data_IF_937691731401
#
_entry.id   IF_937691731401
#
_cell.length_a   1.000
_cell.length_b   1.000
_cell.length_c   1.000
_cell.angle_alpha   90.00
_cell.angle_beta   90.00
_cell.angle_gamma   90.00
#
_symmetry.space_group_name_H-M   'P 1'
#
loop_
_entity.id
_entity.type
_entity.pdbx_description
1 polymer ?
#
# COMPACT_ATOMS: atom_id res chain seq x y z
N UNK A 1 4.33 4.57 -21.76
CA UNK A 1 4.96 5.39 -20.38
C UNK A 1 6.19 4.72 -20.16
N UNK A 2 7.30 5.54 -20.72
CA UNK A 2 8.80 4.75 -20.04
C UNK A 2 9.27 4.11 -18.68
N UNK A 3 9.85 3.66 -18.61
CA UNK A 3 10.87 3.06 -17.19
C UNK A 3 11.96 3.01 -17.65
N UNK A 4 13.00 3.50 -16.92
CA UNK A 4 14.26 3.87 -17.34
C UNK A 4 14.95 2.82 -16.63
N UNK A 5 15.56 1.47 -16.57
CA UNK A 5 16.26 0.98 -15.66
C UNK A 5 17.94 0.80 -16.32
N UNK A 6 18.61 1.53 -15.93
CA UNK A 6 20.11 0.94 -16.09
C UNK A 6 20.15 -0.89 -16.00
N UNK A 7 20.67 -1.35 -17.29
CA UNK A 7 21.06 -2.51 -17.34
C UNK A 7 21.31 -3.26 -16.02
N UNK A 8 20.51 -3.79 -15.14
CA UNK A 8 19.89 -5.18 -14.60
C UNK A 8 18.49 -5.71 -15.31
N UNK A 9 19.06 -7.04 -15.39
CA UNK A 9 17.73 -7.54 -16.21
C UNK A 9 16.87 -7.95 -15.16
N UNK A 10 16.21 -7.11 -14.88
CA UNK A 10 14.82 -7.85 -13.97
C UNK A 10 13.79 -8.50 -15.08
N UNK A 11 14.03 -9.36 -15.19
CA UNK A 11 12.91 -10.53 -15.80
C UNK A 11 11.32 -9.99 -15.11
N UNK A 12 10.76 -9.16 -15.52
CA UNK A 12 9.38 -9.04 -15.39
C UNK A 12 8.46 -10.61 -15.21
N UNK A 13 8.21 -10.71 -13.39
CA UNK A 13 8.11 -11.55 -12.64
C UNK A 13 6.49 -11.36 -12.78
N UNK A 14 5.30 -12.02 -13.11
CA UNK A 14 4.02 -11.94 -13.09
C UNK A 14 4.08 -12.06 -12.01
N UNK A 15 3.02 -11.11 -11.37
CA UNK A 15 2.89 -10.71 -9.75
C UNK A 15 1.54 -11.83 -9.71
N UNK A 16 1.66 -13.44 -9.42
CA UNK A 16 0.69 -14.21 -9.22
C UNK A 16 0.80 -14.65 -7.71
N UNK A 17 0.17 -13.54 -6.78
CA UNK A 17 -0.04 -13.70 -5.87
C UNK A 17 -0.38 -15.42 -5.48
N UNK A 18 0.24 -15.75 -4.62
CA UNK A 18 0.00 -17.41 -4.72
C UNK A 18 -1.13 -17.90 -3.69
N UNK A 19 -1.29 -16.93 -2.99
CA UNK A 19 -2.44 -17.16 -2.05
C UNK A 19 -3.95 -17.79 -1.96
N UNK A 20 -3.87 -18.61 -1.70
CA UNK A 20 -5.33 -19.40 -1.85
C UNK A 20 -6.06 -18.69 -1.76
N UNK A 21 -7.22 -18.92 -2.90
CA UNK A 21 -8.35 -17.90 -3.13
C UNK A 21 -10.03 -18.73 -3.03
N UNK A 22 -10.89 -18.13 -3.07
CA UNK A 22 -11.90 -18.81 -3.05
C UNK A 22 -12.43 -19.26 -4.29
N UNK A 23 -12.93 -20.07 -5.23
CA UNK A 23 -13.62 -20.04 -6.04
C UNK A 23 -14.01 -19.15 -7.12
N UNK A 24 -14.28 -18.16 -6.79
CA UNK A 24 -14.67 -16.71 -7.45
C UNK A 24 -13.15 -16.28 -7.85
N UNK A 25 -12.30 -16.49 -7.10
CA UNK A 25 -10.84 -15.88 -7.09
C UNK A 25 -10.78 -14.32 -6.32
N UNK A 26 -11.85 -13.87 -5.56
CA UNK A 26 -12.05 -12.38 -5.15
C UNK A 26 -11.73 -12.21 -3.45
N UNK A 27 -11.88 -13.60 -2.85
CA UNK A 27 -11.01 -13.65 -1.09
C UNK A 27 -10.42 -14.66 -1.09
N UNK A 28 -9.51 -14.06 0.25
CA UNK A 28 -8.59 -15.31 0.89
C UNK A 28 -9.08 -16.48 1.55
N UNK A 29 -8.74 -17.43 0.86
CA UNK A 29 -9.45 -18.89 1.80
C UNK A 29 -8.64 -19.09 2.89
N UNK A 30 -9.38 -19.60 3.81
CA UNK A 30 -8.98 -19.98 5.06
C UNK A 30 -9.06 -19.22 6.03
N UNK A 31 -9.03 -18.25 6.06
CA UNK A 31 -9.44 -17.26 7.07
C UNK A 31 -10.43 -16.40 7.01
N UNK A 32 -11.08 -16.04 8.35
CA UNK A 32 -11.80 -15.20 8.83
C UNK A 32 -11.82 -13.73 9.22
N UNK A 33 -11.46 -12.47 8.80
CA UNK A 33 -11.19 -11.46 9.65
C UNK A 33 -12.37 -10.90 10.35
N UNK A 34 -11.96 -10.89 11.94
CA UNK A 34 -13.60 -10.29 12.91
C UNK A 34 -12.65 -9.01 13.88
N UNK A 35 -13.58 -8.20 13.90
CA UNK A 35 -13.83 -7.54 15.11
C UNK A 35 -14.65 -8.05 16.37
N UNK A 36 -13.67 -8.01 17.50
CA UNK A 36 -14.66 -8.10 18.34
C UNK A 36 -14.54 -7.12 19.25
N UNK A 37 -15.86 -7.51 20.72
CA UNK A 37 -15.90 -6.67 21.17
C UNK A 37 -15.27 -6.33 22.00
N UNK A 38 -15.01 -5.14 22.92
CA UNK A 38 -14.06 -4.04 24.16
C UNK A 38 -13.80 -5.36 24.73
N UNK A 39 -14.61 -6.50 25.46
CA UNK A 39 -14.60 -6.63 26.66
C UNK A 39 -14.22 -8.05 26.32
N UNK A 40 -14.54 -8.48 25.24
CA UNK A 40 -14.09 -10.04 24.89
C UNK A 40 -12.65 -9.71 24.58
N UNK A 41 -12.22 -8.74 23.65
CA UNK A 41 -10.75 -8.62 23.69
C UNK A 41 -10.15 -8.13 24.94
N UNK A 42 -10.18 -7.76 25.44
CA UNK A 42 -9.96 -7.22 27.07
C UNK A 42 -9.73 -8.65 27.83
N UNK A 43 -10.41 -9.77 27.59
CA UNK A 43 -10.63 -10.96 28.58
C UNK A 43 -9.59 -11.97 27.55
N UNK A 44 -9.46 -11.86 25.95
CA UNK A 44 -8.66 -12.84 25.25
C UNK A 44 -7.21 -12.24 25.38
N UNK A 45 -7.08 -10.77 25.71
CA UNK A 45 -5.83 -10.61 26.17
C UNK A 45 -4.95 -11.06 27.82
N UNK A 46 -6.07 -10.69 28.50
CA UNK A 46 -5.55 -10.79 29.87
C UNK A 46 -5.93 -13.13 30.14
N UNK A 47 -6.21 -13.09 29.09
CA UNK A 47 -5.83 -15.00 29.37
C UNK A 47 -4.24 -15.43 29.40
N UNK A 48 -3.52 -14.53 28.34
CA UNK A 48 -2.39 -14.94 27.99
C UNK A 48 -1.94 -16.47 27.45
N UNK A 49 -3.00 -16.78 26.98
CA UNK A 49 -2.92 -17.99 26.66
C UNK A 49 -2.60 -17.77 24.93
N UNK A 50 -1.55 -19.06 24.00
CA UNK A 50 -0.98 -19.05 23.29
C UNK A 50 -2.50 -19.10 21.89
N UNK A 51 -2.30 -18.19 20.99
CA UNK A 51 -3.47 -18.13 20.08
C UNK A 51 -2.99 -18.62 18.62
N UNK A 52 -2.18 -19.86 18.50
CA UNK A 52 -1.91 -20.91 17.76
C UNK A 52 -1.69 -22.43 18.30
N UNK A 53 -2.20 -23.33 17.27
CA UNK A 53 -2.04 -24.55 17.87
C UNK A 53 -0.94 -24.98 17.24
N UNK A 54 0.62 -24.35 16.61
CA UNK A 54 1.40 -24.51 16.13
C UNK A 54 2.75 -24.86 17.26
N UNK A 55 3.31 -26.17 17.29
CA UNK A 55 3.95 -27.09 18.23
C UNK A 55 3.41 -26.96 19.71
N UNK A 56 2.06 -27.00 20.21
CA UNK A 56 1.18 -27.68 20.63
C UNK A 56 0.10 -28.95 20.37
N UNK A 57 -0.14 -29.94 21.45
CA UNK A 57 -0.50 -30.80 20.62
C UNK A 57 -2.18 -30.64 20.65
N UNK A 58 -2.99 -29.39 20.40
CA UNK A 58 -4.28 -28.66 20.43
C UNK A 58 -4.78 -28.95 19.06
N UNK A 59 -5.96 -29.57 18.71
CA UNK A 59 -6.53 -29.68 17.32
C UNK A 59 -7.33 -28.05 16.87
N UNK A 60 -7.53 -27.39 18.15
CA UNK A 60 -7.79 -26.40 17.74
C UNK A 60 -7.68 -25.19 18.67
N UNK A 61 -7.53 -23.66 18.60
CA UNK A 61 -7.14 -22.37 19.11
C UNK A 61 -7.95 -22.62 20.28
N UNK A 62 -7.37 -22.24 21.15
CA UNK A 62 -7.98 -22.02 23.10
C UNK A 62 -7.56 -21.07 23.34
N UNK A 63 -8.55 -19.91 23.72
CA UNK A 63 -8.79 -18.44 23.84
C UNK A 63 -8.73 -18.53 25.20
N UNK A 64 -9.24 -19.25 26.03
CA UNK A 64 -9.83 -18.96 27.62
C UNK A 64 -11.25 -18.33 27.64
N UNK A 65 -11.75 -18.22 26.65
CA UNK A 65 -12.98 -17.03 26.04
C UNK A 65 -14.13 -17.99 25.66
N UNK A 66 -15.14 -18.53 26.26
CA UNK A 66 -16.22 -19.66 26.11
C UNK A 66 -16.66 -19.45 24.86
N UNK A 67 -17.48 -18.35 24.57
CA UNK A 67 -17.95 -17.88 23.24
C UNK A 67 -16.95 -18.29 21.67
N UNK A 68 -16.24 -18.05 21.82
CA UNK A 68 -14.58 -17.98 21.29
C UNK A 68 -14.12 -19.64 20.99
N UNK A 69 -14.08 -19.87 21.94
CA UNK A 69 -13.44 -21.57 22.51
C UNK A 69 -14.51 -22.54 21.53
N UNK A 70 -15.87 -22.43 22.04
CA UNK A 70 -16.91 -23.20 20.55
C UNK A 70 -16.58 -22.86 19.50
N UNK A 71 -16.57 -21.59 18.92
CA UNK A 71 -16.39 -21.42 17.72
C UNK A 71 -15.61 -21.71 16.75
N UNK A 72 -13.95 -21.67 17.66
CA UNK A 72 -12.77 -22.28 17.04
C UNK A 72 -12.88 -23.83 17.00
N UNK A 73 -13.35 -24.10 18.31
CA UNK A 73 -13.89 -25.74 17.68
C UNK A 73 -14.51 -26.09 16.59
N UNK A 74 -15.44 -25.35 16.35
CA UNK A 74 -16.27 -25.68 14.83
C UNK A 74 -15.49 -24.92 13.77
N UNK A 75 -15.49 -24.11 13.82
CA UNK A 75 -14.59 -23.98 12.59
C UNK A 75 -12.93 -24.53 12.50
N UNK A 76 -12.59 -25.95 13.13
CA UNK A 76 -10.91 -25.97 13.66
C UNK A 76 -9.91 -24.94 13.39
N UNK A 77 -10.18 -23.79 14.27
CA UNK A 77 -9.48 -22.44 14.20
C UNK A 77 -7.96 -22.79 14.77
N UNK A 78 -6.84 -22.88 13.80
CA UNK A 78 -5.37 -23.50 14.09
C UNK A 78 -4.61 -21.94 14.34
N UNK A 79 -4.93 -20.80 14.21
CA UNK A 79 -4.18 -19.49 15.08
C UNK A 79 -5.76 -18.39 14.97
N UNK A 80 -5.10 -17.66 15.64
CA UNK A 80 -5.81 -15.91 15.77
C UNK A 80 -4.81 -15.33 15.95
N UNK A 81 -4.83 -14.10 15.00
CA UNK A 81 -3.61 -13.34 14.97
C UNK A 81 -4.44 -11.99 14.75
N UNK A 82 -3.52 -10.70 15.83
CA UNK A 82 -4.19 -9.69 15.63
C UNK A 82 -3.91 -8.66 14.47
N UNK A 83 -4.77 -8.38 13.79
CA UNK A 83 -4.67 -7.37 12.35
C UNK A 83 -3.43 -6.32 12.73
N UNK A 84 -3.89 -5.30 13.08
CA UNK A 84 -3.01 -4.29 13.87
C UNK A 84 -2.04 -4.94 14.52
N UNK A 85 -0.67 -4.98 14.23
CA UNK A 85 0.01 -4.78 15.33
C UNK A 85 0.42 -4.45 16.63
N UNK A 86 0.95 -4.99 17.62
CA UNK A 86 1.09 -3.76 18.46
C UNK A 86 2.33 -3.08 18.12
N UNK A 87 1.33 -1.59 18.53
CA UNK A 87 2.24 -0.55 18.09
C UNK A 87 2.93 0.38 19.03
N UNK A 88 3.82 -0.55 20.04
CA UNK A 88 4.60 0.14 20.76
C UNK A 88 4.06 1.70 21.80
N UNK A 89 4.79 2.82 21.63
CA UNK A 89 4.84 3.92 22.23
C UNK A 89 3.31 4.43 21.08
N UNK A 90 2.60 4.02 20.19
CA UNK A 90 1.03 4.26 19.56
C UNK A 90 0.19 3.53 20.07
N UNK A 91 0.52 2.27 20.70
CA UNK A 91 -0.84 1.39 21.52
C UNK A 91 -1.95 1.52 21.86
N UNK A 92 -2.03 2.97 22.82
CA UNK A 92 -2.68 4.06 23.44
C UNK A 92 -3.88 4.26 22.11
N UNK A 93 -2.89 5.22 21.09
CA UNK A 93 -3.88 5.94 20.06
C UNK A 93 -4.66 4.57 19.40
N UNK A 94 -4.07 3.52 18.95
CA UNK A 94 -4.81 2.24 18.54
C UNK A 94 -5.53 2.06 18.87
N UNK A 95 -5.78 1.81 20.51
CA UNK A 95 -7.19 1.03 21.09
C UNK A 95 -7.80 2.35 21.39
N UNK A 96 -7.75 3.81 21.40
CA UNK A 96 -8.78 4.94 21.71
C UNK A 96 -9.68 4.38 19.68
N UNK A 97 -8.82 3.99 18.93
CA UNK A 97 -9.20 3.92 17.32
C UNK A 97 -9.98 2.52 17.30
N UNK A 98 -9.77 1.98 18.37
CA UNK A 98 -10.54 -0.04 18.37
C UNK A 98 -10.20 -0.72 17.55
N UNK A 99 -8.69 -0.36 17.36
CA UNK A 99 -7.60 -1.05 16.22
C UNK A 99 -7.08 -2.61 17.10
N UNK A 100 -7.03 -2.83 18.23
CA UNK A 100 -6.90 -3.52 18.88
C UNK A 100 -7.85 -4.48 18.72
N UNK A 101 -8.95 -4.33 18.61
CA UNK A 101 -10.30 -5.32 18.24
C UNK A 101 -10.35 -6.40 17.43
N UNK A 102 -9.35 -6.02 15.99
CA UNK A 102 -9.43 -6.98 14.72
C UNK A 102 -8.50 -8.16 15.06
N UNK A 103 -8.74 -8.90 14.86
CA UNK A 103 -7.73 -10.59 14.50
C UNK A 103 -8.47 -11.38 13.36
N UNK A 104 -7.22 -11.95 12.85
CA UNK A 104 -7.43 -12.71 11.28
C UNK A 104 -7.27 -14.29 12.53
N UNK A 105 -8.41 -15.34 11.85
CA UNK A 105 -9.08 -16.24 12.25
C UNK A 105 -8.57 -17.28 11.34
N UNK A 106 -7.58 -17.64 11.38
CA UNK A 106 -7.53 -18.83 10.36
C UNK A 106 -7.38 -20.42 11.02
N UNK A 107 -8.42 -21.19 9.77
CA UNK A 107 -8.97 -21.96 9.95
C UNK A 107 -8.44 -23.41 8.81
N UNK A 108 -8.78 -24.46 8.87
CA UNK A 108 -8.30 -25.48 7.84
C UNK A 108 -9.72 -25.42 7.12
N UNK A 109 -9.24 -25.21 5.98
CA UNK A 109 -10.26 -24.73 4.77
C UNK A 109 -10.81 -26.79 4.13
N UNK A 110 -10.17 -27.20 4.29
CA UNK A 110 -10.41 -28.76 4.13
C UNK A 110 -11.68 -29.35 4.66
N UNK A 111 -12.86 -28.75 4.35
CA UNK A 111 -14.49 -29.28 5.11
C UNK A 111 -15.08 -27.74 5.19
N UNK A 112 -15.07 -26.64 5.33
CA UNK A 112 -15.62 -25.64 5.85
C UNK A 112 -15.45 -24.56 4.43
N UNK A 113 -16.23 -24.10 4.15
CA UNK A 113 -16.40 -22.98 2.96
C UNK A 113 -16.30 -21.60 3.75
N UNK A 114 -15.23 -21.01 2.80
CA UNK A 114 -15.55 -19.38 3.51
C UNK A 114 -17.04 -19.06 4.00
N UNK A 115 -17.65 -18.87 3.50
CA UNK A 115 -18.66 -18.05 3.92
C UNK A 115 -19.71 -19.22 4.83
N UNK A 116 -19.31 -20.39 5.06
CA UNK A 116 -19.81 -21.04 6.08
C UNK A 116 -18.87 -20.39 8.13
N UNK A 117 -17.69 -20.64 7.60
CA UNK A 117 -16.84 -20.15 8.64
C UNK A 117 -16.98 -18.45 9.36
N UNK A 118 -16.93 -17.56 8.29
CA UNK A 118 -17.51 -16.32 8.65
C UNK A 118 -18.93 -16.23 9.26
N UNK A 119 -20.25 -16.80 8.59
CA UNK A 119 -21.01 -16.80 9.32
C UNK A 119 -21.07 -17.44 11.17
N UNK A 120 -20.30 -18.59 10.93
CA UNK A 120 -19.94 -18.74 12.49
C UNK A 120 -19.57 -18.27 13.22
N UNK A 121 -18.51 -17.40 13.03
CA UNK A 121 -18.04 -16.21 13.64
C UNK A 121 -18.63 -15.06 13.67
N UNK A 122 -19.51 -14.78 12.69
CA UNK A 122 -20.20 -13.30 12.89
C UNK A 122 -21.90 -14.00 13.99
N UNK A 123 -21.75 -15.06 14.16
CA UNK A 123 -23.09 -15.19 15.24
C UNK A 123 -22.50 -15.85 16.52
N UNK A 124 -21.31 -15.55 16.97
CA UNK A 124 -20.57 -16.24 17.80
C UNK A 124 -20.58 -14.90 18.77
N UNK A 125 -21.38 -14.96 20.01
CA UNK A 125 -21.38 -13.90 21.04
C UNK A 125 -19.92 -13.33 21.59
N UNK A 126 -19.72 -11.62 21.24
CA UNK A 126 -18.84 -10.70 21.37
C UNK A 126 -17.94 -10.47 20.45
N UNK A 127 -18.31 -11.28 18.87
CA UNK A 127 -17.45 -10.58 17.52
C UNK A 127 -19.10 -9.66 17.12
N UNK A 128 -18.41 -8.45 16.92
CA UNK A 128 -18.98 -7.60 16.80
C UNK A 128 -19.24 -7.48 15.02
N UNK A 129 -18.24 -7.84 14.22
CA UNK A 129 -18.48 -8.11 13.24
C UNK A 129 -17.41 -9.18 12.34
N UNK A 130 -17.60 -10.35 10.86
CA UNK A 130 -16.55 -10.78 10.48
C UNK A 130 -17.32 -10.35 9.28
N UNK A 131 -16.08 -10.48 8.33
CA UNK A 131 -15.84 -10.71 6.96
C UNK A 131 -14.64 -11.54 6.66
N UNK A 132 -14.92 -11.97 5.43
CA UNK A 132 -13.83 -12.45 4.37
C UNK A 132 -12.85 -11.32 3.76
N UNK A 133 -11.55 -11.53 3.51
CA UNK A 133 -10.59 -10.48 3.30
C UNK A 133 -10.61 -10.09 1.79
N UNK A 134 -10.68 -9.27 1.22
CA UNK A 134 -10.54 -9.24 -0.34
C UNK A 134 -9.33 -9.72 -1.01
N UNK A 135 -9.45 -10.29 -2.18
CA UNK A 135 -8.07 -10.42 -2.92
C UNK A 135 -7.59 -8.79 -3.53
N UNK A 136 -6.96 -8.20 -3.14
CA UNK A 136 -6.32 -6.86 -3.71
C UNK A 136 -5.24 -6.76 -5.07
N UNK A 137 -5.30 -6.08 -5.59
CA UNK A 137 -4.02 -6.56 -6.61
C UNK A 137 -3.81 -4.77 -6.95
N UNK A 138 -2.54 -4.67 -7.74
CA UNK A 138 -2.01 -3.41 -8.24
C UNK A 138 -2.79 -2.96 -9.07
N UNK A 139 -2.96 -2.04 -9.16
CA UNK A 139 -3.46 -1.01 -10.57
C UNK A 139 -2.51 -0.44 -11.17
N UNK A 140 -2.37 -0.75 -12.63
CA UNK A 140 -1.49 -0.32 -13.38
C UNK A 140 -0.97 -1.25 -14.80
N UNK A 141 -0.38 -0.94 -16.21
CA UNK A 141 -0.36 -1.67 -16.84
C UNK A 141 1.13 -2.26 -16.52
N UNK A 142 1.57 -3.71 -16.68
CA UNK A 142 2.14 -4.72 -16.68
C UNK A 142 3.49 -4.27 -17.84
N UNK A 143 3.18 -3.73 -18.84
CA UNK A 143 3.88 -3.07 -19.92
C UNK A 143 5.03 -2.01 -19.90
N UNK A 144 6.55 -2.51 -19.75
CA UNK A 144 7.04 -1.20 -19.27
C UNK A 144 8.25 -1.59 -20.65
N UNK A 145 8.50 -0.43 -21.51
CA UNK A 145 9.16 -0.29 -22.55
C UNK A 145 10.30 -0.14 -22.30
N UNK A 146 11.33 -0.77 -22.31
CA UNK A 146 12.84 -0.49 -22.50
C UNK A 146 12.96 0.68 -23.49
N UNK A 147 13.54 1.35 -22.91
CA UNK A 147 13.97 3.14 -23.58
C UNK A 147 15.49 2.53 -23.69
N UNK A 148 16.04 2.17 -24.98
CA UNK A 148 17.21 2.50 -25.12
C UNK A 148 18.36 3.53 -25.23
N UNK A 149 19.90 3.69 -24.99
CA UNK A 149 20.34 4.66 -24.16
C UNK A 149 20.49 6.14 -25.65
N UNK A 150 19.87 5.19 -26.86
CA UNK A 150 20.06 6.37 -28.11
C UNK A 150 18.81 7.13 -27.95
N UNK A 151 17.89 6.95 -26.98
CA UNK A 151 16.32 7.49 -27.02
C UNK A 151 16.80 7.94 -25.79
N UNK A 152 17.33 8.22 -24.67
CA UNK A 152 17.56 8.91 -24.03
C UNK A 152 18.62 10.06 -24.23
N UNK A 153 19.75 9.79 -25.13
CA UNK A 153 20.71 11.12 -25.98
C UNK A 153 19.97 12.04 -26.62
N UNK A 154 18.74 11.21 -27.39
CA UNK A 154 17.97 12.12 -28.79
C UNK A 154 16.91 13.40 -27.21
N UNK A 155 16.58 12.38 -26.75
CA UNK A 155 15.65 13.70 -25.97
C UNK A 155 16.63 14.43 -24.89
N UNK A 156 17.40 14.36 -24.58
CA UNK A 156 18.50 15.20 -23.58
C UNK A 156 18.80 16.45 -24.46
N UNK A 157 18.51 16.74 -26.62
CA UNK A 157 19.01 17.27 -27.01
C UNK A 157 17.69 18.30 -27.18
N UNK A 158 16.29 18.13 -27.21
CA UNK A 158 15.11 18.75 -27.19
C UNK A 158 15.25 19.60 -25.60
N UNK A 159 15.77 19.29 -24.89
CA UNK A 159 15.19 20.06 -23.50
C UNK A 159 15.69 21.26 -23.26
N UNK A 160 16.31 22.10 -24.13
CA UNK A 160 16.42 23.87 -24.08
C UNK A 160 14.94 24.47 -23.53
N UNK A 161 13.89 24.22 -23.47
CA UNK A 161 12.91 25.24 -22.98
C UNK A 161 12.07 24.38 -21.71
N UNK A 162 12.67 23.31 -21.57
CA UNK A 162 12.06 22.48 -20.54
C UNK A 162 12.17 23.49 -18.82
N UNK A 163 11.37 22.99 -17.74
CA UNK A 163 11.64 23.32 -16.46
C UNK A 163 12.85 22.83 -15.87
N UNK A 164 13.00 21.97 -15.98
CA UNK A 164 14.28 21.02 -15.73
C UNK A 164 15.19 19.93 -16.80
N UNK A 165 16.25 19.78 -16.06
CA UNK A 165 17.17 19.33 -16.83
C UNK A 165 16.99 17.84 -17.12
N UNK A 166 15.82 17.17 -16.63
CA UNK A 166 15.61 15.83 -16.44
C UNK A 166 15.53 14.93 -18.46
N UNK A 167 16.58 13.94 -18.52
CA UNK A 167 16.21 13.95 -20.19
C UNK A 167 15.11 13.25 -20.29
N UNK A 168 13.96 12.68 -19.74
CA UNK A 168 12.98 12.40 -20.49
C UNK A 168 11.83 13.09 -19.62
N UNK A 169 11.98 14.22 -19.72
CA UNK A 169 10.60 15.02 -19.10
C UNK A 169 9.70 15.62 -20.10
N UNK A 170 10.70 15.65 -21.42
CA UNK A 170 9.50 16.02 -22.48
C UNK A 170 8.80 14.74 -23.03
N UNK A 171 8.94 13.41 -22.60
CA UNK A 171 8.13 12.33 -23.28
C UNK A 171 7.34 12.14 -21.88
N UNK A 172 7.33 13.17 -20.36
CA UNK A 172 6.52 12.21 -19.55
C UNK A 172 4.68 13.79 -20.27
N UNK A 173 4.24 13.42 -21.42
CA UNK A 173 3.41 14.08 -21.75
C UNK A 173 2.34 14.83 -20.75
N UNK A 174 1.94 13.82 -19.67
CA UNK A 174 1.22 14.05 -19.08
C UNK A 174 0.98 15.14 -17.94
N UNK A 175 2.53 15.45 -17.82
CA UNK A 175 2.91 16.96 -17.30
C UNK A 175 2.30 18.11 -17.84
N UNK A 176 2.73 18.17 -19.35
CA UNK A 176 2.45 19.36 -20.01
C UNK A 176 2.20 18.72 -21.12
N UNK A 177 1.01 18.77 -21.85
CA UNK A 177 0.38 18.54 -23.13
C UNK A 177 0.25 19.31 -24.37
N UNK A 178 1.72 19.78 -25.26
CA UNK A 178 1.93 20.44 -25.60
C UNK A 178 1.08 20.19 -27.54
N UNK A 179 0.87 18.50 -27.41
CA UNK A 179 0.26 18.02 -28.60
C UNK A 179 1.25 17.77 -29.66
N UNK A 180 2.75 17.28 -29.04
CA UNK A 180 4.10 17.37 -30.23
C UNK A 180 3.69 15.66 -30.62
N UNK A 181 3.85 14.92 -29.40
CA UNK A 181 3.21 13.75 -29.17
C UNK A 181 2.12 13.23 -30.82
N UNK A 182 2.20 12.66 -31.71
CA UNK A 182 1.10 12.28 -32.71
C UNK A 182 0.11 11.61 -31.59
N UNK A 183 -1.47 12.38 -32.05
CA UNK A 183 -2.66 11.56 -31.82
C UNK A 183 -2.64 12.21 -30.47
N UNK A 184 -2.09 13.15 -29.94
CA UNK A 184 -2.34 13.65 -28.74
C UNK A 184 -3.13 14.97 -28.60
N UNK A 185 -3.76 15.32 -27.70
CA UNK A 185 -4.28 16.82 -28.08
C UNK A 185 -3.84 17.93 -26.61
N UNK A 186 -3.27 18.69 -27.30
CA UNK A 186 -2.49 19.94 -26.35
C UNK A 186 -3.54 20.43 -25.16
N UNK A 187 -2.82 20.39 -23.89
CA UNK A 187 -3.81 20.63 -22.82
C UNK A 187 -4.42 19.96 -22.43
N UNK A 188 -4.66 18.71 -22.74
CA UNK A 188 -5.12 17.15 -22.07
C UNK A 188 -3.88 16.55 -21.61
N UNK A 189 -3.86 17.37 -19.77
CA UNK A 189 -2.50 16.59 -19.18
C UNK A 189 -3.18 17.27 -17.72
N UNK A 190 -2.49 17.03 -16.41
CA UNK A 190 -2.21 17.71 -15.19
C UNK A 190 -2.02 18.63 -14.81
N UNK A 191 -1.11 19.75 -15.98
CA UNK A 191 -1.03 20.89 -15.71
C UNK A 191 0.50 21.44 -14.82
N UNK A 192 1.12 19.94 -14.34
CA UNK A 192 2.35 19.92 -14.04
C UNK A 192 3.16 21.59 -13.88
N UNK A 193 3.57 21.30 -15.15
CA UNK A 193 4.41 22.37 -15.27
C UNK A 193 3.85 23.77 -14.44
N UNK A 194 2.64 24.23 -14.79
CA UNK A 194 2.11 25.42 -14.44
C UNK A 194 2.15 25.02 -12.51
N UNK A 195 1.68 24.15 -12.11
CA UNK A 195 2.36 24.33 -10.32
C UNK A 195 3.63 24.66 -10.49
N UNK A 196 4.46 23.66 -11.29
CA UNK A 196 6.29 24.25 -10.90
C UNK A 196 6.42 25.82 -11.30
N UNK A 197 5.99 26.13 -12.49
CA UNK A 197 5.97 27.99 -12.68
C UNK A 197 5.66 28.55 -11.22
N UNK A 198 4.83 27.91 -10.27
CA UNK A 198 4.16 29.28 -9.15
C UNK A 198 5.30 28.97 -8.02
N UNK A 199 6.67 27.65 -8.35
CA UNK A 199 7.38 27.21 -7.04
C UNK A 199 7.21 26.48 -6.58
N UNK A 200 5.96 25.42 -7.00
CA UNK A 200 5.53 24.44 -6.05
C UNK A 200 5.85 22.85 -6.55
N UNK A 201 7.14 23.00 -5.99
CA UNK A 201 7.86 21.22 -6.62
C UNK A 201 7.82 20.52 -5.75
N UNK A 202 7.06 20.80 -4.09
CA UNK A 202 7.25 19.42 -3.49
C UNK A 202 7.83 20.00 -1.91
N UNK A 203 7.91 19.04 -0.71
CA UNK A 203 8.88 19.72 -0.01
C UNK A 203 9.29 18.59 0.80
N UNK A 204 11.01 18.80 1.25
CA UNK A 204 11.03 17.70 2.06
C UNK A 204 10.21 17.19 3.57
N UNK A 205 9.78 18.36 3.78
CA UNK A 205 9.04 18.07 5.22
C UNK A 205 7.47 17.02 4.95
N UNK A 206 7.00 17.07 3.71
CA UNK A 206 6.12 15.70 2.99
C UNK A 206 6.38 14.65 2.90
N UNK A 207 5.89 13.67 3.70
CA UNK A 207 6.24 12.43 3.52
C UNK A 207 5.08 11.78 3.02
N UNK A 208 5.16 11.41 1.45
CA UNK A 208 4.28 10.27 1.27
C UNK A 208 4.33 8.41 1.33
N UNK A 209 3.74 8.31 1.85
CA UNK A 209 3.84 6.70 1.47
C UNK A 209 3.47 6.19 0.47
N UNK A 210 4.16 5.03 -0.17
CA UNK A 210 3.84 4.52 -1.37
C UNK A 210 3.43 2.98 -0.71
N UNK A 211 2.47 2.76 -0.38
CA UNK A 211 1.73 1.26 -0.18
C UNK A 211 1.20 0.48 -1.37
N UNK A 212 2.18 0.13 -1.62
CA UNK A 212 2.56 -1.14 -3.22
C UNK A 212 3.19 -2.11 -3.04
N UNK A 213 4.04 -2.69 -4.01
CA UNK A 213 4.73 -3.86 -4.19
C UNK A 213 6.11 -3.26 -3.73
N UNK A 214 5.96 -2.62 -3.21
CA UNK A 214 8.17 -1.98 -2.56
C UNK A 214 8.62 -1.18 -3.79
N UNK A 215 9.78 -0.05 -3.81
CA UNK A 215 10.30 0.35 -4.32
C UNK A 215 11.67 0.03 -4.75
N UNK A 216 12.02 0.42 -5.81
CA UNK A 216 13.79 0.48 -5.21
C UNK A 216 14.59 1.56 -4.82
N UNK A 217 15.37 1.73 -3.78
CA UNK A 217 15.54 2.75 -2.38
C UNK A 217 16.37 3.61 -3.21
N UNK A 218 17.52 2.71 -4.00
CA UNK A 218 19.02 2.73 -4.44
C UNK A 218 18.92 3.27 -5.45
N UNK A 219 17.74 3.54 -5.99
CA UNK A 219 17.14 4.18 -7.55
C UNK A 219 18.20 5.34 -7.87
N UNK A 220 18.85 5.20 -8.85
CA UNK A 220 19.75 6.52 -8.60
C UNK A 220 18.77 7.97 -8.59
N UNK A 221 17.46 8.02 -9.17
CA UNK A 221 16.68 9.07 -9.23
C UNK A 221 15.71 9.12 -8.27
N UNK A 222 15.77 8.01 -7.50
CA UNK A 222 14.61 7.95 -6.29
C UNK A 222 15.46 8.68 -4.96
N UNK A 223 16.63 7.81 -4.74
CA UNK A 223 16.97 7.83 -3.47
C UNK A 223 17.02 8.98 -2.61
N UNK A 224 17.43 10.09 -3.21
CA UNK A 224 17.77 11.37 -2.47
C UNK A 224 16.37 11.69 -1.65
N UNK A 225 15.30 11.04 -2.50
CA UNK A 225 13.82 11.61 -2.41
C UNK A 225 13.38 10.38 -1.25
N UNK A 226 14.04 9.24 -1.12
CA UNK A 226 13.89 8.62 0.22
C UNK A 226 13.22 8.21 1.48
N UNK A 227 12.29 8.30 2.49
CA UNK A 227 11.84 8.47 3.92
C UNK A 227 13.29 7.77 4.41
N UNK A 228 13.26 8.19 5.62
CA UNK A 228 14.20 7.49 6.55
C UNK A 228 13.71 7.58 8.01
N UNK A 229 13.84 6.14 8.54
CA UNK A 229 13.82 6.28 10.40
C UNK A 229 15.23 6.41 10.67
N UNK A 230 15.30 7.45 10.91
CA UNK A 230 16.93 7.60 11.65
C UNK A 230 17.41 6.93 12.87
N UNK A 231 15.99 6.88 13.72
CA UNK A 231 16.34 6.16 14.53
C UNK A 231 16.46 4.32 14.58
N UNK A 232 16.24 3.87 13.51
CA UNK A 232 16.48 2.61 13.02
C UNK A 232 18.16 2.72 12.28
N UNK A 233 18.30 3.87 11.61
CA UNK A 233 19.50 3.42 10.68
C UNK A 233 20.53 3.69 11.81
N UNK A 234 20.24 4.71 12.82
CA UNK A 234 21.34 4.95 13.76
C UNK A 234 21.54 3.69 14.62
N UNK A 235 20.65 2.78 15.32
CA UNK A 235 20.43 1.79 16.33
C UNK A 235 21.11 0.93 15.88
N UNK A 236 20.78 -0.39 16.78
CA UNK A 236 21.52 -1.61 17.14
C UNK A 236 20.80 -2.50 15.66
N UNK A 237 21.20 -2.92 14.63
CA UNK A 237 20.44 -4.29 14.24
C UNK A 237 19.73 -4.94 14.71
N UNK A 238 18.35 -5.51 14.42
CA UNK A 238 18.02 -6.39 14.94
C UNK A 238 16.92 -5.62 16.12
N UNK A 239 16.82 -4.55 16.41
CA UNK A 239 16.33 -4.06 17.56
C UNK A 239 15.23 -2.65 17.25
N UNK A 240 14.15 -2.74 18.12
CA UNK A 240 13.05 -1.82 17.45
C UNK A 240 13.65 -0.44 18.70
N UNK A 241 14.36 0.56 18.04
CA UNK A 241 15.05 1.27 18.29
C UNK A 241 14.47 2.48 18.90
N UNK A 242 13.45 3.08 18.67
CA UNK A 242 12.08 4.02 18.43
C UNK A 242 10.74 3.56 19.18
N UNK A 243 10.77 1.98 19.71
CA UNK A 243 10.12 1.39 20.46
C UNK A 243 8.40 1.95 19.21
N UNK A 244 8.40 1.22 18.17
CA UNK A 244 6.98 1.43 17.37
C UNK A 244 6.59 0.00 16.95
N UNK A 245 7.26 -0.92 17.40
CA UNK A 245 6.99 -2.12 17.11
C UNK A 245 7.39 -2.76 15.77
N UNK A 246 8.13 -2.21 15.50
CA UNK A 246 8.74 -2.66 13.56
C UNK A 246 10.29 -2.36 13.74
N UNK A 247 10.88 -3.76 13.73
CA UNK A 247 12.43 -3.86 14.09
C UNK A 247 13.24 -3.25 12.53
N UNK A 248 13.93 -2.67 12.64
CA UNK A 248 14.89 -2.40 11.22
C UNK A 248 14.20 -1.65 10.19
N UNK A 249 13.06 -1.05 10.52
CA UNK A 249 12.00 -0.38 9.08
C UNK A 249 12.85 1.31 8.89
N UNK A 250 14.05 1.00 8.51
CA UNK A 250 14.98 2.33 8.19
C UNK A 250 14.41 3.45 6.90
N UNK A 251 14.08 2.55 5.83
CA UNK A 251 13.15 2.86 4.72
C UNK A 251 11.09 2.74 4.68
N UNK A 252 11.01 2.02 5.51
CA UNK A 252 9.87 1.38 5.66
C UNK A 252 9.77 -0.04 6.21
N UNK A 253 8.82 -0.66 5.19
CA UNK A 253 7.90 -2.14 5.93
C UNK A 253 7.78 -3.00 4.84
N UNK A 254 7.87 -4.00 4.78
CA UNK A 254 7.11 -5.38 4.39
C UNK A 254 5.98 -6.01 4.90
N UNK A 255 4.77 -5.54 4.86
CA UNK A 255 3.62 -5.66 5.58
C UNK A 255 2.82 -7.76 5.01
N UNK A 256 3.85 -8.08 3.76
CA UNK A 256 3.65 -9.54 3.54
C UNK A 256 4.06 -10.21 4.23
N UNK A 257 4.94 -10.54 4.52
CA UNK A 257 6.21 -11.08 5.28
C UNK A 257 6.56 -10.84 6.47
N UNK A 258 6.19 -9.44 6.87
CA UNK A 258 6.32 -9.12 8.10
C UNK A 258 7.58 -8.63 8.70
N UNK A 259 8.26 -7.62 8.00
CA UNK A 259 9.69 -7.38 7.76
C UNK A 259 10.14 -6.19 7.30
N UNK A 260 11.59 -5.69 7.77
CA UNK A 260 12.39 -4.70 7.25
C UNK A 260 12.47 -5.16 5.81
N UNK A 261 12.76 -6.42 5.40
CA UNK A 261 13.08 -7.00 4.36
C UNK A 261 12.26 -6.31 3.19
N UNK A 262 12.83 -5.05 2.38
CA UNK A 262 12.35 -4.58 1.35
C UNK A 262 12.45 -5.50 -0.27
N UNK A 263 11.60 -5.89 -1.04
CA UNK A 263 11.97 -6.37 -2.10
C UNK A 263 10.82 -5.50 -3.31
N UNK A 264 12.21 -4.72 -4.02
CA UNK A 264 11.79 -4.00 -5.03
C UNK A 264 10.96 -4.46 -6.09
N UNK A 265 9.85 -3.66 -6.46
CA UNK A 265 8.87 -4.08 -7.39
C UNK A 265 8.65 -3.02 -8.22
N UNK A 266 8.45 -3.38 -9.88
CA UNK A 266 8.82 -2.71 -11.58
C UNK A 266 8.01 -1.55 -10.91
N UNK A 267 6.16 -1.78 -10.61
CA UNK A 267 4.96 -1.05 -10.37
C UNK A 267 5.42 0.10 -9.46
N UNK A 268 5.79 -0.34 -8.25
CA UNK A 268 5.59 0.61 -7.16
C UNK A 268 7.30 1.91 -7.12
N UNK A 269 8.21 0.97 -7.86
CA UNK A 269 9.38 1.58 -8.28
C UNK A 269 9.07 2.97 -9.28
N UNK A 270 7.70 2.36 -10.45
CA UNK A 270 7.12 3.35 -11.32
C UNK A 270 6.25 4.16 -10.86
N UNK A 271 5.56 3.95 -9.17
CA UNK A 271 4.60 4.96 -8.73
C UNK A 271 5.27 5.74 -7.75
N UNK A 272 6.84 5.57 -7.43
CA UNK A 272 7.51 6.28 -6.60
C UNK A 272 8.01 7.26 -7.41
N UNK A 273 8.64 6.82 -8.84
CA UNK A 273 9.10 7.63 -9.74
C UNK A 273 8.32 8.84 -10.31
N UNK A 274 6.87 8.19 -10.45
CA UNK A 274 5.69 9.88 -10.36
C UNK A 274 5.62 10.57 -9.54
N UNK A 275 5.49 10.35 -8.60
CA UNK A 275 5.43 11.30 -7.19
C UNK A 275 6.68 11.50 -6.98
N UNK A 276 7.89 11.39 -6.70
CA UNK A 276 9.57 11.61 -6.60
C UNK A 276 9.72 11.96 -7.32
N UNK A 277 10.07 11.61 -8.14
CA UNK A 277 11.77 11.25 -8.69
C UNK A 277 12.35 12.31 -8.75
N UNK A 278 13.53 12.30 -8.81
CA UNK A 278 14.35 13.93 -8.14
C UNK A 278 14.84 14.97 -9.71
N UNK A 279 13.81 16.12 -9.30
CA UNK A 279 13.84 16.54 -10.51
C UNK A 279 15.37 18.01 -10.49
N UNK A 280 15.48 18.10 -11.67
CA UNK A 280 16.97 18.79 -12.17
C UNK A 280 17.94 17.91 -11.96
N UNK A 281 18.14 16.96 -11.54
CA UNK A 281 19.41 15.88 -11.43
C UNK A 281 19.72 15.60 -12.50
N UNK A 282 19.41 15.92 -13.73
CA UNK A 282 20.12 15.30 -15.27
C UNK A 282 20.13 13.92 -15.56
N UNK A 283 19.12 13.26 -14.57
CA UNK A 283 19.23 11.58 -14.84
C UNK A 283 17.43 11.31 -15.17
N UNK A 284 16.96 10.51 -15.98
CA UNK A 284 15.78 9.69 -15.91
C UNK A 284 14.88 10.72 -15.85
N UNK A 285 13.50 10.72 -15.40
CA UNK A 285 12.47 11.63 -14.88
C UNK A 285 11.99 12.28 -14.23
N UNK A 286 11.38 13.25 -14.37
CA UNK A 286 10.71 14.30 -13.41
C UNK A 286 9.71 13.44 -12.64
N UNK A 287 9.50 13.92 -11.03
CA UNK A 287 8.30 13.60 -10.26
C UNK A 287 7.43 14.77 -9.89
N UNK A 288 6.31 14.41 -10.06
CA UNK A 288 5.51 15.70 -9.94
C UNK A 288 5.66 16.53 -8.75
N UNK A 289 6.45 16.04 -7.76
CA UNK A 289 6.84 16.51 -6.57
C UNK A 289 8.43 15.88 -5.81
N UNK A 290 9.59 16.30 -7.23
CA UNK A 290 10.42 16.11 -6.99
C UNK A 290 11.39 17.35 -6.69
N UNK A 291 10.78 18.26 -6.25
CA UNK A 291 11.90 19.21 -5.94
C UNK A 291 12.35 20.48 -6.92
N UNK A 292 13.29 20.48 -7.23
CA UNK A 292 13.32 21.91 -8.13
C UNK A 292 14.84 22.00 -8.50
N UNK A 293 16.17 21.92 -7.08
CA UNK A 293 17.01 22.08 -6.86
C UNK A 293 18.57 20.89 -7.86
N UNK A 294 17.83 19.86 -7.61
CA UNK A 294 18.64 18.14 -8.01
C UNK A 294 18.72 17.70 -6.54
N UNK A 295 18.01 17.88 -5.49
CA UNK A 295 18.32 17.77 -4.29
C UNK A 295 17.57 17.14 -3.44
N UNK A 296 16.36 16.73 -4.44
CA UNK A 296 14.73 15.95 -3.62
C UNK A 296 14.06 17.23 -3.51
N UNK A 297 12.23 15.97 -3.10
CA UNK A 297 11.60 16.79 -3.11
C UNK A 297 10.87 16.20 -1.59
N UNK A 298 9.69 15.94 -2.01
CA UNK A 298 9.02 15.05 -0.90
C UNK A 298 9.76 14.12 -0.50
N UNK A 299 9.42 13.17 1.05
CA UNK A 299 10.12 12.00 1.30
C UNK A 299 9.23 10.72 1.08
N UNK A 300 9.52 9.81 0.27
CA UNK A 300 8.79 8.60 -0.03
C UNK A 300 9.08 7.74 0.96
N UNK A 301 8.09 6.80 1.67
CA UNK A 301 8.25 5.90 2.51
C UNK A 301 7.97 4.59 2.16
N UNK A 302 8.20 3.09 2.10
CA UNK A 302 8.36 1.95 1.57
C UNK A 302 7.14 1.57 2.74
N UNK A 303 6.15 1.37 1.84
CA UNK A 303 5.20 0.34 2.76
C UNK A 303 4.25 -1.00 2.01
N UNK A 304 5.48 -1.79 2.04
CA UNK A 304 5.07 -3.26 1.18
C UNK A 304 4.32 -4.03 1.33
N UNK A 305 2.76 -4.09 -0.11
CA UNK A 305 1.86 -4.60 0.78
C UNK A 305 1.59 -5.76 -0.68
N UNK A 306 2.76 -6.38 -1.60
CA UNK A 306 2.40 -7.10 -2.46
C UNK A 306 4.18 -7.62 -2.82
N UNK A 307 4.62 -8.89 -2.71
CA UNK A 307 5.37 -9.39 -2.53
C UNK A 307 5.56 -10.85 -3.35
N UNK A 308 6.30 -11.05 -4.12
CA UNK A 308 6.31 -12.13 -5.04
C UNK A 308 6.74 -13.26 -4.30
N UNK A 309 8.02 -12.96 -3.33
CA UNK A 309 8.64 -13.89 -2.49
C UNK A 309 7.51 -14.66 -1.51
N UNK A 310 6.64 -14.22 -1.19
CA UNK A 310 5.88 -14.29 -0.07
C UNK A 310 5.49 -16.08 0.04
N UNK A 311 4.78 -16.47 0.60
CA UNK A 311 4.25 -18.19 1.03
C UNK A 311 2.38 -17.93 0.09
N UNK A 312 2.21 -18.52 -0.03
CA UNK A 312 1.00 -19.22 -0.86
C UNK A 312 -0.71 -19.08 0.25
N UNK A 313 0.02 -19.00 1.14
CA UNK A 313 -0.65 -18.31 2.96
C UNK A 313 -0.30 -17.49 3.43
N UNK A 314 0.61 -16.14 2.61
CA UNK A 314 0.59 -15.02 3.17
C UNK A 314 -0.55 -13.85 2.70
N UNK A 315 -1.07 -12.97 3.77
CA UNK A 315 -1.80 -12.23 3.95
C UNK A 315 -1.26 -11.18 3.79
N UNK A 316 -1.43 -10.15 3.01
CA UNK A 316 -0.61 -8.74 3.12
C UNK A 316 -1.79 -8.21 3.75
N UNK A 317 -1.05 -7.19 5.21
CA UNK A 317 -2.24 -6.17 5.59
C UNK A 317 -2.11 -4.85 5.37
N UNK A 318 -3.25 -4.60 4.04
CA UNK A 318 -3.13 -3.61 3.70
C UNK A 318 -3.45 -2.06 5.07
N UNK A 319 -4.33 -2.53 5.68
CA UNK A 319 -4.75 -1.75 7.12
C UNK A 319 -3.96 -1.74 7.49
N UNK A 320 -2.90 -2.62 8.06
CA UNK A 320 -1.74 -2.28 9.11
C UNK A 320 -0.48 -1.17 8.11
N UNK A 321 -0.30 -1.29 7.19
CA UNK A 321 0.32 -0.54 6.17
C UNK A 321 -0.20 1.12 5.90
N UNK A 322 -1.60 1.26 6.12
CA UNK A 322 -1.77 2.45 6.04
C UNK A 322 -1.89 3.71 7.34
N UNK A 323 -2.21 2.41 8.35
CA UNK A 323 -2.15 2.83 9.92
C UNK A 323 -0.41 3.23 10.45
N UNK A 324 0.37 2.32 9.61
CA UNK A 324 2.22 3.01 10.21
C UNK A 324 2.15 3.90 9.42
N UNK A 325 2.04 4.13 8.16
CA UNK A 325 2.28 5.52 7.61
C UNK A 325 1.64 6.96 8.17
N UNK A 326 0.68 6.82 8.98
CA UNK A 326 -0.24 7.29 9.65
C UNK A 326 0.53 7.78 11.36
N UNK A 327 1.48 6.67 11.81
CA UNK A 327 1.85 6.40 12.84
C UNK A 327 3.58 7.20 13.01
N UNK A 328 3.85 6.95 11.39
CA UNK A 328 5.41 7.58 11.12
C UNK A 328 4.70 8.51 10.29
N UNK A 329 3.80 9.52 10.20
CA UNK A 329 3.84 10.89 9.64
C UNK A 329 3.94 11.27 8.40
N UNK A 330 3.22 10.03 7.77
CA UNK A 330 2.82 10.25 6.36
C UNK A 330 1.50 11.54 6.09
N UNK A 331 1.79 12.25 5.56
CA UNK A 331 0.77 13.03 4.90
C UNK A 331 -0.52 12.14 3.85
N UNK A 332 0.45 11.62 3.33
CA UNK A 332 -0.02 11.09 2.04
C UNK A 332 0.06 10.03 2.10
N UNK A 333 -1.06 8.86 2.00
CA UNK A 333 -1.27 7.17 1.21
C UNK A 333 -1.26 7.40 0.21
N UNK A 334 -0.07 6.64 -1.03
CA UNK A 334 -0.41 6.91 -2.47
C UNK A 334 -0.90 5.10 -2.55
N UNK A 335 -1.68 5.03 -2.80
CA UNK A 335 -2.67 3.83 -3.13
C UNK A 335 -2.83 3.29 -4.40
N UNK A 336 -2.16 2.75 -4.94
CA UNK A 336 -2.21 2.30 -6.70
C UNK A 336 -3.12 0.82 -6.71
N UNK A 337 -3.77 0.44 -5.76
CA UNK A 337 -4.48 -0.95 -5.75
C UNK A 337 -5.63 -0.76 -5.53
N UNK A 338 -6.87 -1.99 -5.42
CA UNK A 338 -7.67 -2.08 -5.39
C UNK A 338 -8.38 -3.46 -5.37
N UNK A 339 -9.75 -3.61 -5.45
CA UNK A 339 -10.52 -4.52 -5.92
C UNK A 339 -12.39 -4.58 -6.02
N UNK A 340 -12.73 -5.32 -6.99
CA UNK A 340 -13.88 -5.34 -7.38
C UNK A 340 -14.61 -6.26 -6.52
N UNK A 341 -15.21 -5.82 -5.24
CA UNK A 341 -16.24 -6.19 -4.32
C UNK A 341 -17.63 -6.04 -4.19
N UNK A 342 -18.34 -7.21 -4.30
CA UNK A 342 -19.96 -6.98 -4.65
C UNK A 342 -20.51 -6.74 -3.58
N UNK A 343 -19.97 -7.67 -2.18
CA UNK A 343 -20.72 -7.46 -1.13
C UNK A 343 -20.39 -7.65 0.02
N UNK A 344 -19.10 -7.68 0.37
CA UNK A 344 -17.88 -7.45 1.62
C UNK A 344 -17.31 -5.89 1.40
N UNK A 345 -17.86 -4.94 1.84
CA UNK A 345 -16.59 -3.98 2.19
C UNK A 345 -15.83 -4.34 3.17
N UNK A 346 -14.26 -3.95 3.26
CA UNK A 346 -13.52 -3.83 3.94
C UNK A 346 -13.43 -3.70 4.90
N UNK A 347 -14.00 -3.65 6.30
CA UNK A 347 -14.27 -2.93 7.43
C UNK A 347 -12.74 -2.62 7.81
N UNK A 348 -11.72 -3.26 7.81
CA UNK A 348 -10.47 -3.10 8.53
C UNK A 348 -9.77 -2.14 8.07
N UNK A 349 -10.08 -2.20 6.90
CA UNK A 349 -9.17 -0.97 5.58
C UNK A 349 -9.85 0.24 5.89
N UNK A 350 -11.37 0.07 5.77
CA UNK A 350 -12.36 1.09 6.38
C UNK A 350 -11.93 2.24 7.53
N UNK A 351 -11.56 1.27 8.73
CA UNK A 351 -10.59 2.24 10.08
C UNK A 351 -9.90 2.48 9.78
N UNK A 352 -8.68 1.65 8.79
CA UNK A 352 -7.45 2.14 8.73
C UNK A 352 -7.63 3.77 7.95
N UNK A 353 -8.84 3.85 6.89
CA UNK A 353 -8.36 5.14 6.47
C UNK A 353 -8.82 6.35 7.19
N UNK A 354 -9.79 6.29 8.26
CA UNK A 354 -10.59 6.36 9.30
C UNK A 354 -9.23 7.08 10.01
N UNK A 355 -8.38 6.41 10.54
CA UNK A 355 -7.31 6.45 11.57
C UNK A 355 -6.57 7.26 10.82
N UNK A 356 -6.12 7.14 9.18
CA UNK A 356 -4.89 8.41 8.83
C UNK A 356 -5.51 9.42 8.33
N UNK A 357 -7.12 9.42 7.97
CA UNK A 357 -7.20 10.81 7.85
C UNK A 357 -7.79 11.87 9.08
N UNK A 358 -7.63 11.06 10.23
CA UNK A 358 -7.85 12.16 11.21
C UNK A 358 -6.01 12.14 12.06
N UNK A 359 -5.42 11.09 12.30
CA UNK A 359 -4.36 10.83 13.13
C UNK A 359 -2.99 11.07 12.06
N UNK A 360 -3.07 10.89 10.59
CA UNK A 360 -2.02 10.92 9.76
C UNK A 360 -1.56 12.44 9.45
N UNK A 361 -1.12 12.99 8.72
CA UNK A 361 -0.80 14.46 8.31
C UNK A 361 0.81 14.89 8.66
N UNK A 362 1.00 13.89 9.52
CA UNK A 362 2.70 14.71 10.09
C UNK A 362 2.30 15.76 10.78
N UNK A 363 3.37 16.58 11.00
CA UNK A 363 3.40 17.98 11.34
C UNK A 363 2.76 19.04 10.34
N UNK A 364 2.72 18.69 9.23
CA UNK A 364 2.24 19.63 8.11
C UNK A 364 0.62 19.69 8.18
N UNK A 365 -0.05 18.72 8.37
CA UNK A 365 -1.66 18.65 8.14
C UNK A 365 -1.93 17.83 9.03
N UNK A 366 -3.27 18.44 9.54
CA UNK A 366 -4.53 17.86 10.43
C UNK A 366 -5.09 16.85 10.01
N UNK A 367 -4.50 15.59 9.72
CA UNK A 367 -4.91 14.51 9.53
C UNK A 367 -4.37 14.28 7.85
N UNK A 368 -3.99 13.29 7.17
CA UNK A 368 -3.56 12.90 6.29
C UNK A 368 -4.92 12.90 4.83
N UNK A 369 -4.44 12.45 3.65
CA UNK A 369 -4.97 12.26 2.56
C UNK A 369 -4.92 10.79 2.07
N UNK A 370 -6.04 10.06 2.06
CA UNK A 370 -6.14 8.64 1.32
C UNK A 370 -5.99 8.96 -0.16
N UNK A 371 -4.98 8.71 -1.27
CA UNK A 371 -4.85 8.34 -2.85
C UNK A 371 -5.14 7.07 -3.42
N UNK A 372 -6.68 6.84 -3.53
CA UNK A 372 -6.37 5.55 -4.71
C UNK A 372 -7.00 5.53 -5.80
N UNK A 373 -6.25 4.57 -6.67
CA UNK A 373 -7.11 4.39 -7.99
C UNK A 373 -8.43 4.04 -8.10
N UNK A 374 -8.97 4.36 -9.13
CA UNK A 374 -10.70 4.17 -9.23
C UNK A 374 -10.72 2.68 -9.78
N UNK A 375 -9.79 1.78 -10.24
CA UNK A 375 -9.85 1.03 -11.11
C UNK A 375 -9.34 0.60 -12.42
N UNK A 376 -9.27 -0.26 -13.10
CA UNK A 376 -8.95 -0.57 -14.92
C UNK A 376 -9.79 -1.27 -15.64
N UNK A 377 -10.84 -1.60 -14.95
CA UNK A 377 -11.92 -2.81 -15.45
C UNK A 377 -12.79 -1.72 -16.68
N UNK A 378 -12.85 -1.21 -17.02
CA UNK A 378 -13.50 -0.11 -17.75
C UNK A 378 -15.12 -0.39 -17.51
N UNK A 379 -15.53 -0.36 -15.81
CA UNK A 379 -17.00 -0.34 -15.84
C UNK A 379 -17.47 1.01 -14.56
N UNK A 380 -18.26 1.21 -14.85
CA UNK A 380 -18.89 1.70 -13.81
C UNK A 380 -19.38 1.03 -12.74
N UNK A 381 -18.88 1.51 -11.50
CA UNK A 381 -19.71 1.10 -10.56
C UNK A 381 -18.23 0.99 -9.33
N UNK A 382 -18.68 0.73 -7.99
CA UNK A 382 -17.44 0.65 -6.77
C UNK A 382 -16.62 -0.27 -7.09
N UNK A 383 -15.21 0.41 -6.89
CA UNK A 383 -13.78 -0.23 -6.99
C UNK A 383 -13.17 -0.12 -5.86
N UNK A 384 -13.24 -0.54 -4.32
CA UNK A 384 -12.81 -0.50 -2.76
C UNK A 384 -11.02 -0.75 -3.09
N UNK A 385 -10.60 0.31 -2.43
CA UNK A 385 -11.03 0.91 -1.60
C UNK A 385 -11.61 2.71 -1.91
N UNK A 386 -11.41 2.72 -3.46
CA UNK A 386 -11.16 3.85 -3.97
C UNK A 386 -12.82 4.32 -4.03
N UNK A 387 -13.69 3.78 -3.48
CA UNK A 387 -14.98 4.00 -3.64
C UNK A 387 -15.67 4.70 -1.82
N UNK A 388 -14.66 4.79 -1.40
CA UNK A 388 -15.08 5.51 0.20
C UNK A 388 -14.99 6.85 0.32
N UNK A 389 -16.05 7.32 0.94
CA UNK A 389 -16.42 8.59 1.14
C UNK A 389 -15.00 9.53 1.41
N UNK A 390 -13.83 9.31 2.15
CA UNK A 390 -13.03 9.46 2.76
C UNK A 390 -11.84 9.67 1.95
N UNK A 391 -12.00 9.61 1.00
CA UNK A 391 -10.51 8.77 -0.17
C UNK A 391 -10.96 9.90 -1.09
N UNK A 392 -9.49 9.94 -1.98
CA UNK A 392 -9.55 10.67 -3.62
C UNK A 392 -9.28 9.33 -4.33
N UNK A 393 -10.84 9.08 -4.90
CA UNK A 393 -10.55 8.24 -6.05
C UNK A 393 -9.51 9.20 -7.40
N UNK A 394 -9.48 8.26 -8.07
CA UNK A 394 -7.93 9.20 -9.47
C UNK A 394 -8.73 8.10 -10.64
N UNK A 395 -9.29 8.39 -11.85
CA UNK A 395 -9.24 7.71 -12.85
C UNK A 395 -8.21 8.11 -13.85
N UNK A 396 -8.45 7.49 -14.85
CA UNK A 396 -7.29 7.49 -15.80
C UNK A 396 -8.06 8.38 -17.14
N UNK A 397 -6.77 9.02 -17.55
CA UNK A 397 -7.37 10.53 -18.61
C UNK A 397 -6.28 9.83 -19.97
N UNK A 398 -7.03 9.44 -20.74
CA UNK A 398 -5.94 9.44 -22.44
C UNK A 398 -5.58 10.71 -22.59
N UNK A 399 -4.60 10.75 -23.76
CA UNK A 399 -3.79 11.88 -24.00
C UNK A 399 -4.37 12.37 -25.10
N UNK A 400 -5.69 12.47 -25.46
CA UNK A 400 -6.60 13.03 -26.36
C UNK A 400 -7.98 14.15 -25.74
N UNK A 401 -7.31 13.62 -24.43
CA UNK A 401 -8.85 14.13 -23.23
C UNK A 401 -9.28 13.70 -23.02
N UNK A 402 -9.73 12.41 -23.49
CA UNK A 402 -11.08 11.39 -23.18
C UNK A 402 -10.84 10.85 -21.87
N UNK A 403 -11.91 9.93 -20.92
CA UNK A 403 -11.96 9.13 -20.48
C UNK A 403 -10.82 7.48 -20.87
N UNK A 404 -9.99 7.20 -20.35
CA UNK A 404 -9.21 6.00 -20.77
C UNK A 404 -10.44 5.02 -20.79
N UNK A 405 -10.36 4.17 -21.68
CA UNK A 405 -10.95 2.87 -21.89
C UNK A 405 -10.99 1.89 -21.32
N UNK A 406 -10.04 2.14 -20.04
CA UNK A 406 -9.74 1.08 -19.23
C UNK A 406 -10.13 1.70 -18.14
N UNK A 407 -10.00 3.01 -17.91
CA UNK A 407 -10.65 3.47 -15.98
C UNK A 407 -12.26 3.21 -16.01
N UNK A 408 -12.08 3.20 -14.39
CA UNK A 408 -13.55 3.00 -14.02
C UNK A 408 -14.13 4.50 -13.16
#
# INVERSE_FOLDING_TARGET
MLCLCSSVHIQAQSVSSSTATSADGNYVEGVVRVKLQREIADRLVAAKLPLSVKGTSKKYVQTGVTPLDRVSQKVKAVSMTRVFPYAGKDEAKHKAAGLDLWYDVHYEASGMKLAQARNLLRSTEGVAYAQRIPVYKPIGGERFLEVSPAAVAKAAKAASTLPFNDPLLNDQWHYNNDGHIPGTKAGADANVFKAWETGVTGSKDVVVAIIDGGFQVDHPDLKDNVWINTAELNGEPGVDDDKDGFVDDIYGYNFVINSSDINAHSHGTHVAGTVGATNNNGIGVCGVAGGSDGKGGVKMMVCQVFDSRASSSAVADFGAAIIYAADRGASIAQCSWGASVADDEDKSVTAAVDYFTKNGGGDKMNGGLCIFASGNNGEEGNYYPGCLDKVVAVGSMAPDGSVAYYSN
#
